data_IF_326165467007
#
_entry.id   IF_326165467007
#
_cell.length_a   1.000
_cell.length_b   1.000
_cell.length_c   1.000
_cell.angle_alpha   90.00
_cell.angle_beta   90.00
_cell.angle_gamma   90.00
#
_symmetry.space_group_name_H-M   'P 1'
#
loop_
_entity.id
_entity.type
_entity.pdbx_description
1 polymer ?
#
# COMPACT_ATOMS: atom_id res chain seq x y z
N UNK A 1 3.90 -15.67 10.03
CA UNK A 1 4.69 -14.42 9.96
C UNK A 1 3.75 -13.33 11.05
N UNK A 2 4.47 -12.49 11.02
CA UNK A 2 3.87 -11.78 12.23
C UNK A 2 2.94 -10.54 11.69
N UNK A 3 1.62 -10.44 11.50
CA UNK A 3 1.02 -9.60 11.51
C UNK A 3 0.83 -8.53 11.50
N UNK A 4 1.33 -8.26 12.54
CA UNK A 4 1.37 -6.64 13.22
C UNK A 4 2.76 -6.00 12.15
N UNK A 5 3.64 -6.81 11.76
CA UNK A 5 4.80 -6.20 10.59
C UNK A 5 3.97 -6.00 9.16
N UNK A 6 2.97 -6.90 8.82
CA UNK A 6 2.60 -6.58 7.67
C UNK A 6 1.52 -5.40 7.75
N UNK A 7 0.85 -5.41 8.36
CA UNK A 7 0.01 -4.12 9.05
C UNK A 7 0.58 -2.99 9.13
N UNK A 8 1.68 -2.96 9.31
CA UNK A 8 2.53 -1.60 10.26
C UNK A 8 3.41 -0.69 8.60
N UNK A 9 3.41 -1.91 7.28
CA UNK A 9 4.37 -1.70 6.32
C UNK A 9 2.84 -1.03 5.09
N UNK A 10 1.31 -1.56 5.22
CA UNK A 10 0.65 -0.96 4.70
C UNK A 10 0.18 -0.21 5.12
N UNK A 11 0.32 0.35 6.58
CA UNK A 11 -0.26 1.60 6.87
C UNK A 11 0.99 2.65 6.72
N UNK A 12 2.57 2.02 6.28
CA UNK A 12 3.76 3.13 5.84
C UNK A 12 3.38 3.14 4.68
N UNK A 13 2.99 2.53 3.73
CA UNK A 13 2.60 2.65 2.03
C UNK A 13 1.68 3.33 1.88
N UNK A 14 0.16 3.52 2.65
CA UNK A 14 -0.78 4.21 2.29
C UNK A 14 -0.56 5.93 2.71
N UNK A 15 0.05 6.01 3.95
CA UNK A 15 0.48 7.37 4.34
C UNK A 15 1.76 8.26 2.91
N UNK A 16 2.09 7.19 2.37
CA UNK A 16 3.03 7.26 1.34
C UNK A 16 2.29 7.72 -0.16
N UNK A 17 1.38 7.27 0.17
CA UNK A 17 0.39 7.11 -1.60
C UNK A 17 -0.24 8.46 -1.44
N UNK A 18 -0.79 8.92 -0.12
CA UNK A 18 -1.55 9.81 0.14
C UNK A 18 -0.45 11.45 -0.04
N UNK A 19 0.24 11.14 0.21
CA UNK A 19 1.49 12.28 0.49
C UNK A 19 1.62 12.46 -1.48
N UNK A 20 1.56 11.62 -1.64
CA UNK A 20 2.39 11.60 -3.36
C UNK A 20 0.89 11.80 -4.53
N UNK A 21 -0.66 11.39 -3.64
CA UNK A 21 -1.65 11.73 -4.10
C UNK A 21 -1.64 13.68 -4.17
N UNK A 22 -1.55 13.87 -2.79
CA UNK A 22 -1.59 15.44 -2.30
C UNK A 22 -0.31 16.25 -3.09
N UNK A 23 0.70 15.77 -3.06
CA UNK A 23 1.70 16.27 -4.40
C UNK A 23 1.75 16.08 -5.64
N UNK A 24 1.17 15.25 -6.21
CA UNK A 24 1.42 15.17 -7.83
C UNK A 24 -0.73 15.43 -8.53
N UNK A 25 -0.81 15.74 -7.56
CA UNK A 25 -2.90 15.60 -7.93
C UNK A 25 -3.34 14.06 -7.64
N UNK A 26 -4.42 13.92 -8.92
CA UNK A 26 -5.33 12.48 -8.88
C UNK A 26 -4.56 11.53 -9.30
N UNK A 27 -4.89 10.47 -9.13
CA UNK A 27 -4.47 9.34 -9.54
C UNK A 27 -4.18 8.82 -11.04
N UNK A 28 -3.80 9.66 -11.88
CA UNK A 28 -3.42 9.52 -13.24
C UNK A 28 -1.63 9.91 -13.56
N UNK A 29 -1.08 10.29 -11.92
CA UNK A 29 0.28 10.85 -12.25
C UNK A 29 0.91 9.67 -12.27
N UNK A 30 2.34 9.03 -12.79
CA UNK A 30 2.88 7.70 -12.79
C UNK A 30 3.16 7.06 -11.34
N UNK A 31 3.81 8.20 -10.97
CA UNK A 31 4.02 8.21 -9.14
C UNK A 31 3.53 7.87 -8.24
N UNK A 32 1.45 8.50 -8.58
CA UNK A 32 0.58 8.18 -7.81
C UNK A 32 0.49 6.78 -8.25
N UNK A 33 0.53 6.12 -9.70
CA UNK A 33 -0.06 5.08 -9.88
C UNK A 33 1.03 3.57 -9.43
N UNK A 34 2.26 4.00 -9.61
CA UNK A 34 3.61 3.35 -8.99
C UNK A 34 3.24 3.05 -7.29
N UNK A 35 2.94 4.14 -6.71
CA UNK A 35 2.81 3.65 -5.12
C UNK A 35 1.25 3.05 -4.99
N UNK A 36 0.44 3.20 -5.77
CA UNK A 36 -0.61 2.34 -5.58
C UNK A 36 -0.51 1.06 -5.67
N UNK A 37 -0.24 0.45 -6.78
CA UNK A 37 0.90 -0.71 -7.24
C UNK A 37 1.34 -1.46 -6.33
N UNK A 38 2.18 -0.72 -5.64
CA UNK A 38 3.04 -1.40 -4.23
C UNK A 38 2.23 -1.10 -2.99
N UNK A 39 1.12 -0.62 -2.42
CA UNK A 39 -0.34 -0.41 -1.64
C UNK A 39 -0.56 -2.10 -2.00
N UNK A 40 -1.43 -2.40 -2.99
CA UNK A 40 -2.07 -3.19 -3.58
C UNK A 40 -0.88 -4.37 -3.56
N UNK A 41 -0.05 -4.78 -3.75
CA UNK A 41 1.06 -5.73 -3.61
C UNK A 41 1.13 -6.08 -1.93
N UNK A 42 1.14 -5.27 -1.29
CA UNK A 42 1.13 -4.90 0.08
C UNK A 42 -0.33 -5.60 0.64
N UNK A 43 -1.14 -5.74 0.49
CA UNK A 43 -2.57 -5.80 0.80
C UNK A 43 -2.91 -7.30 0.15
N UNK A 44 -2.54 -7.62 -1.16
CA UNK A 44 -2.76 -8.75 -1.44
C UNK A 44 -1.90 -9.70 -0.97
N UNK A 45 -0.90 -9.28 -0.27
CA UNK A 45 0.05 -10.45 0.49
C UNK A 45 -0.13 -10.44 2.28
N UNK A 46 -0.57 -9.50 2.70
CA UNK A 46 -1.68 -9.33 3.84
C UNK A 46 -3.07 -10.05 3.75
N UNK A 47 -4.18 -10.12 2.91
CA UNK A 47 -4.76 -11.02 2.31
C UNK A 47 -4.70 -12.31 2.22
N UNK A 48 -3.82 -12.76 1.74
CA UNK A 48 -3.35 -13.95 1.19
C UNK A 48 -2.67 -14.87 2.51
N UNK A 49 -2.00 -13.98 3.57
CA UNK A 49 -1.53 -14.79 4.81
C UNK A 49 -2.80 -14.85 5.84
N UNK A 50 -3.94 -13.79 6.00
CA UNK A 50 -4.87 -14.34 6.52
C UNK A 50 -5.67 -15.04 5.80
N UNK A 51 -6.20 -15.68 5.16
CA UNK A 51 -6.66 -16.17 4.00
C UNK A 51 -6.26 -17.76 4.25
N UNK A 52 -4.86 -18.07 4.69
CA UNK A 52 -4.42 -19.14 5.25
C UNK A 52 -4.43 -19.56 6.86
N UNK A 53 -4.93 -18.54 7.34
CA UNK A 53 -5.25 -19.15 8.94
C UNK A 53 -6.41 -19.58 9.49
#
# INVERSE_FOLDING_TARGET
MNQGVTLLRVERARRKLYQVQKKYGFLTHPKVIEQSKKLDELLNHYQTCKSES
#
